data_IF_854350012594
#
_entry.id   IF_854350012594
#
_cell.length_a   1.000
_cell.length_b   1.000
_cell.length_c   1.000
_cell.angle_alpha   90.00
_cell.angle_beta   90.00
_cell.angle_gamma   90.00
#
_symmetry.space_group_name_H-M   'P 1'
#
loop_
_entity.id
_entity.type
_entity.pdbx_description
1 polymer ?
#
# COMPACT_ATOMS: atom_id res chain seq x y z
N UNK A 1 -14.42 -10.12 3.98
CA UNK A 1 -14.99 -9.57 2.65
C UNK A 1 -14.87 -9.91 1.51
N UNK A 2 -13.14 -10.32 1.21
CA UNK A 2 -13.15 -10.94 0.10
C UNK A 2 -13.54 -12.02 0.43
N UNK A 3 -13.98 -13.33 0.85
CA UNK A 3 -13.89 -14.34 0.66
C UNK A 3 -15.35 -14.83 0.09
N UNK A 4 -16.24 -13.35 0.16
CA UNK A 4 -17.40 -13.86 0.08
C UNK A 4 -17.85 -13.01 -1.12
N UNK A 5 -16.93 -12.21 -1.47
CA UNK A 5 -17.19 -11.19 -2.79
C UNK A 5 -15.98 -11.62 -4.23
N UNK A 6 -15.40 -12.18 -3.46
CA UNK A 6 -14.74 -12.44 -4.88
C UNK A 6 -14.34 -14.26 -4.87
N UNK A 7 -14.27 -14.34 -6.25
CA UNK A 7 -14.72 -16.01 -6.56
C UNK A 7 -12.90 -16.28 -6.32
N UNK A 8 -12.44 -17.45 -5.48
CA UNK A 8 -11.12 -17.85 -5.20
C UNK A 8 -10.35 -17.44 -6.22
N UNK A 9 -10.72 -18.09 -7.64
CA UNK A 9 -9.42 -17.66 -8.71
C UNK A 9 -8.98 -16.29 -8.84
N UNK A 10 -9.65 -15.61 -8.41
CA UNK A 10 -8.79 -14.19 -8.24
C UNK A 10 -8.42 -13.55 -6.63
N UNK A 11 -8.28 -14.52 -6.30
CA UNK A 11 -7.97 -13.90 -5.17
C UNK A 11 -6.38 -14.16 -4.82
N UNK A 12 -5.37 -13.14 -4.16
CA UNK A 12 -3.73 -13.82 -3.52
C UNK A 12 -4.18 -14.40 -2.16
N UNK A 13 -4.03 -15.59 -2.04
CA UNK A 13 -4.38 -16.03 -0.85
C UNK A 13 -5.80 -15.86 -0.49
N UNK A 14 -6.01 -15.10 0.84
CA UNK A 14 -7.47 -15.29 1.17
C UNK A 14 -7.97 -14.00 1.31
N UNK A 15 -7.17 -12.71 1.50
CA UNK A 15 -7.47 -11.24 1.81
C UNK A 15 -7.77 -10.57 0.34
N UNK A 16 -6.76 -10.82 -0.67
CA UNK A 16 -6.02 -10.14 -1.63
C UNK A 16 -6.63 -10.47 -3.26
N UNK A 17 -6.45 -9.31 -4.42
CA UNK A 17 -6.69 -10.13 -5.34
C UNK A 17 -5.53 -9.28 -6.07
N UNK A 18 -4.74 -8.36 -5.68
CA UNK A 18 -3.89 -7.81 -6.53
C UNK A 18 -2.81 -7.50 -5.68
N UNK A 19 -1.25 -6.95 -6.42
CA UNK A 19 -0.33 -6.07 -5.57
C UNK A 19 0.76 -5.68 -6.80
N UNK A 20 1.31 -4.85 -5.89
CA UNK A 20 2.04 -4.19 -6.89
C UNK A 20 3.90 -3.40 -6.28
N UNK A 21 4.69 -3.57 -7.13
CA UNK A 21 5.87 -3.54 -6.81
C UNK A 21 6.38 -1.92 -6.74
N UNK A 22 6.58 -0.96 -6.05
CA UNK A 22 7.12 0.28 -6.44
C UNK A 22 8.97 0.47 -6.15
N UNK A 23 9.73 0.66 -6.87
CA UNK A 23 10.88 1.05 -6.71
C UNK A 23 10.91 2.70 -6.66
N UNK A 24 11.17 3.14 -5.61
CA UNK A 24 11.83 4.63 -5.50
C UNK A 24 11.16 5.67 -5.73
N UNK A 25 9.41 5.30 -5.57
CA UNK A 25 8.54 6.26 -5.76
C UNK A 25 7.51 6.51 -4.72
N UNK A 26 7.71 7.90 -4.67
CA UNK A 26 6.78 8.87 -3.69
C UNK A 26 5.37 8.88 -4.46
N UNK A 27 4.28 9.26 -3.37
CA UNK A 27 2.93 9.46 -4.21
C UNK A 27 2.55 10.64 -3.64
N UNK A 28 1.69 11.56 -4.44
CA UNK A 28 1.09 12.82 -3.64
C UNK A 28 -0.41 12.42 -2.90
N UNK A 29 -0.97 13.12 -1.59
CA UNK A 29 -2.17 12.88 -1.28
C UNK A 29 -3.20 11.60 -2.81
N UNK A 30 -3.75 10.88 -2.44
CA UNK A 30 -4.74 10.40 -3.04
C UNK A 30 -5.76 9.17 -1.68
N UNK A 31 -6.70 9.30 -2.47
CA UNK A 31 -7.76 7.49 -1.97
C UNK A 31 -7.28 6.43 -2.90
N UNK A 32 -7.34 5.13 -2.72
CA UNK A 32 -7.46 4.41 -3.65
C UNK A 32 -8.85 3.70 -3.82
N UNK A 33 -9.61 4.77 -4.92
CA UNK A 33 -10.74 4.97 -4.74
C UNK A 33 -11.29 3.26 -5.95
N UNK A 34 -10.21 2.60 -6.23
CA UNK A 34 -10.82 1.28 -6.85
C UNK A 34 -10.49 0.26 -6.33
N UNK A 35 -10.22 0.03 -4.82
CA UNK A 35 -10.28 -0.53 -3.74
C UNK A 35 -12.11 -1.20 -3.15
N UNK A 36 -11.75 -2.63 -2.77
CA UNK A 36 -12.86 -2.67 -2.30
C UNK A 36 -13.23 -1.77 -0.64
N UNK A 37 -14.15 -1.49 -0.69
CA UNK A 37 -15.08 -0.84 0.48
C UNK A 37 -14.49 -1.63 1.77
N UNK A 38 -14.47 -1.11 3.13
CA UNK A 38 -14.36 -2.26 4.79
C UNK A 38 -13.24 -2.86 4.38
N UNK A 39 -12.32 -2.82 3.02
CA UNK A 39 -10.72 -3.62 3.41
C UNK A 39 -9.85 -3.05 3.64
N UNK A 40 -8.85 -3.82 3.87
CA UNK A 40 -7.23 -2.90 4.18
C UNK A 40 -6.61 -3.18 2.65
N UNK A 41 -5.87 -2.27 3.07
CA UNK A 41 -4.03 -2.44 2.01
C UNK A 41 -2.95 -3.10 3.13
N UNK A 42 -2.44 -3.50 2.16
CA UNK A 42 -0.43 -4.21 3.39
C UNK A 42 -0.01 -3.57 2.46
N UNK A 43 1.27 -2.79 3.25
CA UNK A 43 2.52 -2.49 2.51
C UNK A 43 3.67 -3.05 3.16
N UNK A 44 4.47 -3.55 2.60
CA UNK A 44 5.84 -4.32 2.75
C UNK A 44 6.79 -3.20 2.86
N UNK A 45 7.39 -2.87 3.29
CA UNK A 45 8.32 -1.60 2.92
C UNK A 45 10.24 -2.53 2.79
N UNK A 46 10.74 -2.45 1.90
CA UNK A 46 12.33 -2.58 2.03
C UNK A 46 13.25 -1.58 1.49
N UNK A 47 14.33 -1.17 2.48
CA UNK A 47 14.77 0.18 2.14
C UNK A 47 16.51 0.07 2.80
N UNK A 48 17.27 0.60 2.47
CA UNK A 48 18.40 0.61 2.73
C UNK A 48 19.11 2.18 2.04
N UNK A 49 19.80 3.12 2.84
CA UNK A 49 20.59 3.90 2.98
C UNK A 49 19.63 5.24 2.23
N UNK A 50 18.38 5.53 2.80
CA UNK A 50 17.44 6.51 2.21
C UNK A 50 16.79 6.82 3.21
N UNK A 51 16.19 8.15 3.10
CA UNK A 51 15.49 9.31 4.08
C UNK A 51 13.75 9.19 3.38
N UNK A 52 13.10 9.36 4.01
CA UNK A 52 12.02 9.53 3.02
C UNK A 52 11.14 8.31 2.77
N UNK A 53 10.27 8.67 2.14
CA UNK A 53 9.47 7.23 1.76
C UNK A 53 8.32 6.46 2.75
N UNK A 54 7.81 7.66 3.44
CA UNK A 54 6.97 7.39 4.66
C UNK A 54 5.32 7.57 4.69
N UNK A 55 4.48 6.70 4.42
CA UNK A 55 3.37 6.76 4.87
C UNK A 55 2.59 7.79 5.57
N UNK A 56 2.10 8.97 4.96
CA UNK A 56 1.38 9.88 5.55
C UNK A 56 0.36 9.66 5.28
N UNK A 57 -0.65 9.96 6.92
CA UNK A 57 -2.50 10.23 6.90
C UNK A 57 -2.34 11.32 7.18
N UNK A 58 -3.16 12.10 6.00
CA UNK A 58 -3.59 13.69 7.46
C UNK A 58 -4.60 13.24 8.34
N UNK A 59 -5.73 12.77 7.63
CA UNK A 59 -6.83 11.90 8.94
C UNK A 59 -6.37 12.07 10.24
N UNK A 60 -5.16 11.28 10.87
CA UNK A 60 -4.78 10.69 11.63
C UNK A 60 -3.87 11.91 12.41
N UNK A 61 -3.21 12.52 11.67
CA UNK A 61 -1.93 13.65 11.86
C UNK A 61 -0.60 13.00 11.59
N UNK A 62 -0.54 11.81 11.37
CA UNK A 62 0.13 10.74 11.44
C UNK A 62 1.24 10.32 10.37
N UNK A 63 2.64 10.38 10.22
CA UNK A 63 3.36 9.70 9.00
C UNK A 63 4.08 9.01 10.11
N UNK A 64 3.54 7.72 9.45
CA UNK A 64 4.16 6.05 9.85
C UNK A 64 5.97 6.17 8.98
N UNK A 65 6.71 5.62 10.25
CA UNK A 65 8.19 5.29 9.97
C UNK A 65 8.30 3.82 9.01
N UNK A 66 8.59 4.02 7.59
CA UNK A 66 8.37 2.84 6.99
C UNK A 66 9.94 2.07 7.45
N UNK A 67 10.15 1.41 8.43
CA UNK A 67 11.66 0.97 8.83
C UNK A 67 11.60 -0.52 7.67
N UNK A 68 12.83 -0.62 7.38
CA UNK A 68 13.22 -2.01 6.13
C UNK A 68 12.45 -3.72 6.89
N UNK A 69 11.80 -3.62 6.36
CA UNK A 69 10.84 -5.07 6.80
C UNK A 69 9.24 -4.60 7.66
N UNK A 70 9.02 -3.53 7.61
CA UNK A 70 8.26 -2.90 8.30
C UNK A 70 6.61 -3.80 7.39
N UNK A 71 5.82 -3.33 8.03
CA UNK A 71 4.42 -3.66 7.49
C UNK A 71 3.43 -3.17 7.89
N UNK A 72 2.86 -2.33 7.00
CA UNK A 72 1.78 -1.35 7.53
C UNK A 72 0.40 -1.95 6.74
N UNK A 73 -0.57 -1.68 7.39
CA UNK A 73 -2.02 -2.14 7.44
C UNK A 73 -3.03 -0.74 7.60
N UNK A 74 -3.55 -0.83 6.19
CA UNK A 74 -4.34 0.59 6.96
C UNK A 74 -5.82 0.46 5.62
N UNK A 75 -7.01 0.96 5.88
CA UNK A 75 -8.06 1.10 4.97
C UNK A 75 -7.85 2.18 3.64
N UNK A 76 -6.95 2.09 2.99
CA UNK A 76 -6.19 2.86 1.85
C UNK A 76 -7.29 3.36 0.94
N UNK A 77 -8.72 2.67 1.05
CA UNK A 77 -10.04 3.35 0.20
C UNK A 77 -10.90 4.66 0.79
N UNK A 78 -10.59 4.82 2.06
CA UNK A 78 -11.27 5.70 3.06
C UNK A 78 -10.22 6.68 3.29
N UNK A 79 -9.13 6.53 3.69
CA UNK A 79 -8.19 7.46 4.21
C UNK A 79 -7.42 8.15 2.80
N UNK A 80 -7.48 9.86 3.02
CA UNK A 80 -6.43 10.10 2.34
C UNK A 80 -4.86 9.41 2.73
N UNK A 81 -3.82 9.35 1.99
CA UNK A 81 -2.63 8.95 2.60
C UNK A 81 -1.39 9.31 1.03
N UNK A 82 -0.46 9.51 1.44
CA UNK A 82 0.94 9.79 0.56
C UNK A 82 2.30 8.70 1.10
N UNK A 83 2.94 9.12 0.22
CA UNK A 83 4.32 9.15 0.56
C UNK A 83 5.24 9.86 0.60
N UNK A 84 6.40 10.31 1.40
CA UNK A 84 7.07 11.27 1.83
C UNK A 84 7.91 11.09 0.29
N UNK A 85 8.89 12.24 -0.04
CA UNK A 85 9.61 11.82 -1.15
C UNK A 85 11.09 10.75 -0.71
N UNK A 86 11.53 10.19 -1.43
CA UNK A 86 12.68 9.56 -1.46
C UNK A 86 14.16 9.58 -1.19
N UNK A 87 14.79 10.15 -0.30
CA UNK A 87 16.05 10.66 -0.56
C UNK A 87 17.46 9.46 -0.50
N UNK A 88 17.89 8.97 -1.02
CA UNK A 88 19.15 8.13 -1.06
C UNK A 88 20.04 9.16 -0.21
N UNK A 89 20.83 8.58 0.54
CA UNK A 89 21.94 8.57 1.28
C UNK A 89 23.10 8.72 1.53
N UNK A 90 23.17 7.91 0.11
CA UNK A 90 24.64 7.28 -0.05
C UNK A 90 24.08 6.71 -1.85
N UNK A 91 25.47 5.96 -2.34
CA UNK A 91 24.88 5.62 -4.11
C UNK A 91 24.50 4.12 -3.75
N UNK A 92 23.24 3.45 -4.35
CA UNK A 92 22.65 2.35 -4.19
C UNK A 92 21.46 2.39 -3.40
N UNK A 93 21.64 3.41 -2.48
CA UNK A 93 20.48 3.80 -1.30
C UNK A 93 18.89 3.91 -2.48
N UNK A 94 18.02 3.12 -1.19
CA UNK A 94 16.61 2.87 -2.14
C UNK A 94 15.86 2.46 -0.64
N UNK A 95 14.19 2.75 -1.57
CA UNK A 95 13.22 2.80 -0.67
C UNK A 95 12.21 1.78 -1.81
N UNK A 96 11.83 0.42 -1.27
CA UNK A 96 10.76 0.21 -2.67
C UNK A 96 9.90 -0.86 -1.47
N UNK A 97 8.48 -0.85 -2.05
CA UNK A 97 7.36 -1.32 -1.62
C UNK A 97 6.36 -2.41 -2.61
N UNK A 98 6.46 -3.36 -1.49
CA UNK A 98 4.99 -4.41 -1.81
C UNK A 98 3.59 -3.94 -1.57
N UNK A 99 2.60 -3.55 -2.11
CA UNK A 99 1.26 -3.36 -2.08
C UNK A 99 0.80 -4.36 -2.31
N UNK A 100 -0.23 -5.31 -1.01
CA UNK A 100 -1.58 -6.08 -1.60
C UNK A 100 -2.70 -5.43 -1.45
N UNK A 101 -3.32 -5.22 -2.42
CA UNK A 101 -4.83 -4.46 -2.34
C UNK A 101 -6.11 -5.62 -2.84
N UNK A 102 -7.11 -5.23 -2.72
CA UNK A 102 -8.14 -5.86 -3.16
C UNK A 102 -9.12 -5.24 -4.05
N UNK A 103 -9.01 -5.03 -5.13
CA UNK A 103 -9.68 -4.36 -6.24
C UNK A 103 -11.62 -4.75 -6.23
N UNK A 104 -12.01 -3.16 -6.12
CA UNK A 104 -13.70 -3.55 -5.94
C UNK A 104 -13.95 -3.99 -7.30
N UNK A 105 -12.97 -4.06 -8.47
CA UNK A 105 -13.65 -4.90 -10.07
C UNK A 105 -13.66 -6.24 -9.91
N UNK A 106 -13.13 -6.52 -8.83
CA UNK A 106 -13.33 -8.40 -8.89
C UNK A 106 -14.26 -8.79 -8.20
N UNK A 107 -15.53 -7.60 -7.93
CA UNK A 107 -16.55 -8.06 -7.22
C UNK A 107 -17.72 -8.28 -8.50
N UNK A 108 -17.37 -8.31 -9.30
CA UNK A 108 -18.74 -8.10 -9.80
C UNK A 108 -18.20 -9.06 -11.32
N UNK A 109 -17.48 -10.16 -10.75
CA UNK A 109 -17.18 -10.95 -12.37
C UNK A 109 -17.64 -12.06 -11.25
N UNK A 110 -18.86 -12.69 -11.32
CA UNK A 110 -19.54 -13.78 -10.62
C UNK A 110 -20.21 -14.76 -11.79
#
# INVERSE_FOLDING_TARGET
IIEEKVPPQWRFGRLFTSSISNFNIAAAFHRDAANLEGCVNVIIAKRSHARGGNTTVPDYNATMDSCNNSMLVYPAWRNVHGVTPIVPLKEGGYRNSLVFYPLKAFNNYW
#
